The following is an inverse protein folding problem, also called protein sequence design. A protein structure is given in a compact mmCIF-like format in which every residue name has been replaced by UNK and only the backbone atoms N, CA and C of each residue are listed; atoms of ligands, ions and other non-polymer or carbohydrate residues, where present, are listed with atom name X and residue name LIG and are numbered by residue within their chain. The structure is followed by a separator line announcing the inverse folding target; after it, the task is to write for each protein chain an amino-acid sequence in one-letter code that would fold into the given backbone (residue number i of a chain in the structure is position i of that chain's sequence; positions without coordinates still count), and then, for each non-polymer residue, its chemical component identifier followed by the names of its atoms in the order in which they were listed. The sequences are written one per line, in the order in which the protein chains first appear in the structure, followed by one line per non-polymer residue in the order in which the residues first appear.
data_IF_046619159463
#
_entry.id   IF_046619159463
#
_cell.length_a   1.000
_cell.length_b   1.000
_cell.length_c   1.000
_cell.angle_alpha   90.00
_cell.angle_beta   90.00
_cell.angle_gamma   90.00
#
_symmetry.space_group_name_H-M   'P 1'
#
loop_
_entity.id
_entity.type
_entity.pdbx_description
1 polymer ?
#
# COMPACT_ATOMS: atom_id res chain seq x y z
N UNK A 1 -21.15 95.75 -9.44
CA UNK A 1 -20.72 95.00 -9.98
C UNK A 1 -20.45 93.84 -8.76
N UNK A 2 -21.43 92.82 -8.79
CA UNK A 2 -21.39 92.36 -7.05
C UNK A 2 -20.59 90.48 -7.70
N UNK A 3 -19.85 90.41 -6.77
CA UNK A 3 -19.41 89.17 -5.88
C UNK A 3 -18.98 88.15 -6.73
N UNK A 4 -17.78 87.68 -7.30
CA UNK A 4 -17.23 86.16 -7.80
C UNK A 4 -17.02 85.12 -6.56
N UNK A 5 -17.44 85.49 -5.35
CA UNK A 5 -16.97 84.48 -4.50
C UNK A 5 -17.79 83.55 -3.67
N UNK A 6 -19.08 83.47 -4.93
CA UNK A 6 -20.05 82.50 -4.52
C UNK A 6 -19.80 81.37 -5.13
N UNK A 7 -19.02 81.34 -6.49
CA UNK A 7 -18.72 80.05 -7.27
C UNK A 7 -18.42 79.62 -6.99
N UNK A 8 -17.17 79.72 -6.38
CA UNK A 8 -15.97 78.70 -6.19
C UNK A 8 -16.33 78.04 -5.04
N UNK A 9 -17.03 78.06 -4.20
CA UNK A 9 -17.69 77.54 -3.00
C UNK A 9 -18.58 76.32 -3.14
N UNK A 10 -19.52 76.60 -4.47
CA UNK A 10 -20.40 75.81 -4.83
C UNK A 10 -19.38 74.19 -5.82
N UNK A 11 -18.37 74.84 -6.67
CA UNK A 11 -17.98 73.91 -6.86
C UNK A 11 -17.07 72.88 -6.51
N UNK A 12 -16.72 73.33 -4.77
CA UNK A 12 -16.15 72.49 -4.19
C UNK A 12 -16.77 71.59 -2.83
N UNK A 13 -18.03 72.20 -2.86
CA UNK A 13 -19.08 71.30 -2.00
C UNK A 13 -19.18 70.01 -3.01
N UNK A 14 -19.49 70.72 -4.37
CA UNK A 14 -20.49 69.00 -5.27
C UNK A 14 -18.75 68.37 -5.79
N UNK A 15 -17.62 68.70 -5.32
CA UNK A 15 -16.63 67.72 -5.98
C UNK A 15 -16.41 66.99 -4.41
N UNK A 16 -16.02 67.52 -3.16
CA UNK A 16 -16.21 66.77 -2.22
C UNK A 16 -17.12 65.56 -1.87
N UNK A 17 -18.71 66.21 -2.37
CA UNK A 17 -19.75 65.37 -2.27
C UNK A 17 -20.29 64.29 -3.03
N UNK A 18 -19.68 64.25 -4.54
CA UNK A 18 -19.22 63.34 -5.50
C UNK A 18 -18.00 62.08 -5.14
N UNK A 19 -17.13 62.66 -4.69
CA UNK A 19 -16.07 61.55 -3.67
C UNK A 19 -16.97 60.34 -2.53
N UNK A 20 -17.42 61.17 -2.11
CA UNK A 20 -18.65 60.48 -0.85
C UNK A 20 -19.27 59.91 -1.21
N UNK A 21 -20.37 59.95 -2.14
CA UNK A 21 -20.87 59.03 -3.05
C UNK A 21 -20.32 58.01 -3.46
N UNK A 22 -19.42 58.18 -4.26
CA UNK A 22 -17.80 57.17 -5.08
C UNK A 22 -17.77 56.18 -3.64
N UNK A 23 -17.37 56.90 -2.57
CA UNK A 23 -16.79 55.67 -1.52
C UNK A 23 -17.96 55.21 -0.81
N UNK A 24 -19.27 56.21 -0.67
CA UNK A 24 -20.47 55.20 0.28
C UNK A 24 -20.86 53.89 -0.64
N UNK A 25 -21.00 54.37 -2.63
CA UNK A 25 -21.44 53.16 -3.57
C UNK A 25 -19.99 52.57 -3.64
N UNK A 26 -19.19 52.80 -3.20
CA UNK A 26 -17.98 51.64 -3.47
C UNK A 26 -18.07 50.38 -2.14
N UNK A 27 -18.20 50.93 -0.72
CA UNK A 27 -18.57 50.65 0.14
C UNK A 27 -20.09 49.66 -0.13
N UNK A 28 -21.27 50.34 0.15
CA UNK A 28 -22.25 49.21 -0.41
C UNK A 28 -22.17 48.67 -1.48
N UNK A 29 -21.38 48.82 -2.90
CA UNK A 29 -21.39 47.54 -3.75
C UNK A 29 -20.25 46.13 -2.57
N UNK A 30 -19.31 46.87 -2.15
CA UNK A 30 -18.33 45.72 -1.67
C UNK A 30 -18.93 45.09 -0.40
N UNK A 31 -19.74 45.48 0.61
CA UNK A 31 -20.75 44.86 0.66
C UNK A 31 -21.73 44.28 0.57
N UNK A 32 -22.40 44.42 -0.58
CA UNK A 32 -23.67 43.79 -1.52
C UNK A 32 -22.37 42.24 -1.88
N UNK A 33 -21.48 42.47 -2.42
CA UNK A 33 -20.80 41.18 -3.07
C UNK A 33 -20.30 40.39 -1.82
N UNK A 34 -19.95 40.99 -0.37
CA UNK A 34 -19.71 40.42 0.49
C UNK A 34 -21.11 39.60 1.27
N UNK A 35 -21.92 40.30 1.29
CA UNK A 35 -23.07 39.06 1.52
C UNK A 35 -23.41 38.41 0.23
N UNK A 36 -23.58 38.25 -0.81
CA UNK A 36 -23.75 37.41 -1.47
C UNK A 36 -22.31 36.40 -1.39
N UNK A 37 -21.40 36.44 -0.93
CA UNK A 37 -20.44 35.26 -0.86
C UNK A 37 -20.73 34.81 0.65
N UNK A 38 -21.16 35.40 1.49
CA UNK A 38 -21.44 34.77 2.89
C UNK A 38 -23.31 33.80 2.65
N UNK A 39 -24.11 34.40 1.73
CA UNK A 39 -25.03 33.47 0.86
C UNK A 39 -25.14 32.75 0.31
N UNK A 40 -23.79 32.67 -0.22
CA UNK A 40 -23.21 31.81 -1.53
C UNK A 40 -22.75 30.48 -0.68
N UNK A 41 -21.92 30.65 0.23
CA UNK A 41 -21.18 30.16 1.44
C UNK A 41 -22.09 28.99 2.52
N UNK A 42 -22.83 29.54 2.67
CA UNK A 42 -24.22 29.31 3.51
C UNK A 42 -24.95 27.87 2.71
N UNK A 43 -24.89 28.07 1.49
CA UNK A 43 -25.83 27.30 0.73
C UNK A 43 -24.94 26.37 0.11
N UNK A 44 -23.77 26.94 -0.30
CA UNK A 44 -22.72 25.42 -0.49
C UNK A 44 -21.64 24.79 0.47
N UNK A 45 -21.77 25.19 1.74
CA UNK A 45 -21.68 24.36 2.87
C UNK A 45 -22.29 23.27 3.34
N UNK A 46 -23.54 23.46 2.64
CA UNK A 46 -24.56 22.49 2.67
C UNK A 46 -24.10 20.86 1.94
N UNK A 47 -23.87 21.83 0.78
CA UNK A 47 -23.96 20.59 -0.29
C UNK A 47 -22.05 19.77 0.08
N UNK A 48 -21.31 21.26 0.17
CA UNK A 48 -20.38 20.55 0.72
C UNK A 48 -20.17 19.26 1.49
N UNK A 49 -20.89 19.48 2.57
CA UNK A 49 -21.09 18.33 3.91
C UNK A 49 -21.79 16.90 2.73
N UNK A 50 -22.80 16.84 1.97
CA UNK A 50 -23.06 15.74 0.90
C UNK A 50 -22.26 15.10 0.58
N UNK A 51 -21.02 16.50 -0.65
CA UNK A 51 -20.17 15.49 -0.70
C UNK A 51 -18.80 14.63 0.00
N UNK A 52 -18.67 15.33 1.30
CA UNK A 52 -17.90 14.94 2.68
C UNK A 52 -18.39 13.42 3.15
N UNK A 53 -19.63 13.22 3.46
CA UNK A 53 -20.80 11.90 3.31
C UNK A 53 -20.14 11.15 2.60
N UNK A 54 -20.66 11.24 0.85
CA UNK A 54 -20.21 10.32 -0.11
C UNK A 54 -18.20 10.08 0.02
N UNK A 55 -17.88 11.05 -0.07
CA UNK A 55 -16.11 10.76 0.27
C UNK A 55 -15.85 9.64 1.66
N UNK A 56 -16.48 9.97 2.59
CA UNK A 56 -16.52 9.24 3.37
C UNK A 56 -16.54 7.52 3.14
N UNK A 57 -18.14 7.70 2.24
CA UNK A 57 -18.13 5.94 1.93
C UNK A 57 -17.12 5.63 0.89
N UNK A 58 -16.86 6.19 -0.11
CA UNK A 58 -15.47 6.24 -0.51
C UNK A 58 -14.57 5.87 -0.16
N UNK A 59 -14.05 5.99 0.87
CA UNK A 59 -12.77 6.06 1.80
C UNK A 59 -13.04 4.66 2.62
N UNK A 60 -13.92 4.50 2.92
CA UNK A 60 -14.35 2.97 4.23
C UNK A 60 -14.63 2.15 3.47
N UNK A 61 -14.99 2.14 1.39
CA UNK A 61 -14.55 1.47 1.02
C UNK A 61 -13.07 0.69 0.32
N UNK A 62 -12.49 1.70 0.78
CA UNK A 62 -10.91 1.40 0.41
C UNK A 62 -10.40 -0.04 1.48
N UNK A 63 -11.17 -0.35 2.49
CA UNK A 63 -11.24 -0.92 3.54
C UNK A 63 -11.61 -2.54 3.00
N UNK A 64 -11.37 -3.57 3.44
CA UNK A 64 -11.38 -4.90 3.31
C UNK A 64 -12.61 -4.74 4.28
N UNK A 65 -12.42 -4.45 5.18
CA UNK A 65 -13.00 -4.73 6.55
C UNK A 65 -13.63 -4.07 7.67
N UNK A 66 -14.62 -3.69 8.36
CA UNK A 66 -15.11 -2.44 8.93
C UNK A 66 -15.02 -1.59 10.01
N UNK A 67 -13.83 -2.23 10.39
CA UNK A 67 -12.86 -2.15 11.78
C UNK A 67 -11.62 -1.15 10.78
N UNK A 68 -11.87 -0.75 9.57
CA UNK A 68 -11.10 -0.06 8.67
C UNK A 68 -9.80 0.01 9.17
N UNK A 69 -9.25 -1.42 9.09
CA UNK A 69 -7.98 -1.85 9.45
C UNK A 69 -6.71 -1.87 8.13
N UNK A 70 -7.28 -2.55 7.22
CA UNK A 70 -6.74 -3.76 6.34
C UNK A 70 -7.62 -3.56 4.84
N UNK A 71 -6.49 -2.86 4.41
CA UNK A 71 -7.13 -1.97 2.82
C UNK A 71 -6.92 -3.21 2.07
N UNK A 72 -8.36 -3.27 0.84
CA UNK A 72 -8.55 -3.92 -0.06
C UNK A 72 -7.29 -4.08 -0.98
N UNK A 73 -6.97 -5.35 -0.96
CA UNK A 73 -6.08 -6.05 -2.06
C UNK A 73 -5.73 -5.33 -3.13
N UNK A 74 -6.48 -4.55 -4.43
CA UNK A 74 -6.60 -4.32 -5.52
C UNK A 74 -6.78 -2.47 -5.27
N UNK A 75 -6.37 -1.95 -4.00
CA UNK A 75 -6.52 -0.65 -3.88
C UNK A 75 -5.06 -0.01 -4.91
N UNK A 76 -5.47 0.73 -5.54
CA UNK A 76 -4.42 1.62 -6.52
C UNK A 76 -3.85 2.69 -5.46
N UNK A 77 -2.92 3.42 -5.79
CA UNK A 77 -2.09 4.42 -5.25
C UNK A 77 -2.65 5.40 -6.49
N UNK A 78 -3.23 5.43 -7.83
CA UNK A 78 -3.88 6.51 -8.03
C UNK A 78 -5.65 6.34 -7.64
N UNK A 79 -5.98 5.23 -7.36
CA UNK A 79 -7.07 5.77 -6.57
C UNK A 79 -7.18 6.24 -5.70
N UNK A 80 -6.27 6.46 -4.89
CA UNK A 80 -6.26 7.17 -3.59
C UNK A 80 -6.06 8.26 -3.71
N UNK A 81 -4.92 8.98 -4.83
CA UNK A 81 -4.49 10.26 -4.97
C UNK A 81 -5.78 10.98 -5.83
N UNK A 82 -7.03 10.49 -6.33
CA UNK A 82 -8.27 10.62 -6.72
C UNK A 82 -9.27 11.18 -5.64
N UNK A 83 -9.11 10.01 -4.81
CA UNK A 83 -10.11 10.85 -3.97
C UNK A 83 -9.21 11.91 -3.04
N UNK A 84 -7.93 11.77 -2.44
CA UNK A 84 -7.21 13.15 -1.88
C UNK A 84 -7.32 14.32 -3.07
N UNK A 85 -7.57 14.34 -4.35
CA UNK A 85 -7.86 15.04 -4.54
C UNK A 85 -9.38 15.79 -4.72
N UNK A 86 -10.25 15.14 -4.73
CA UNK A 86 -11.96 15.36 -4.52
C UNK A 86 -12.26 16.00 -3.32
N UNK A 87 -11.34 15.32 -2.20
CA UNK A 87 -11.41 16.22 -0.95
C UNK A 87 -11.05 17.24 -0.89
N UNK A 88 -9.81 17.77 -1.36
CA UNK A 88 -9.29 18.96 -1.41
C UNK A 88 -9.72 19.95 -2.12
N UNK A 89 -10.62 19.78 -3.32
CA UNK A 89 -11.69 20.76 -3.86
C UNK A 89 -12.73 20.82 -2.69
N UNK A 90 -13.06 20.11 -1.87
CA UNK A 90 -14.18 20.69 -1.12
C UNK A 90 -14.07 21.87 -0.08
N UNK A 91 -15.00 23.06 -0.63
CA UNK A 91 -14.70 23.99 0.41
C UNK A 91 -15.36 24.29 1.94
N UNK A 92 -14.79 24.58 2.59
CA UNK A 92 -15.32 24.21 3.68
C UNK A 92 -14.91 25.37 4.52
N UNK A 93 -13.87 26.46 4.72
CA UNK A 93 -13.62 27.51 5.76
C UNK A 93 -13.96 29.16 4.70
N UNK A 94 -14.14 29.93 5.92
CA UNK A 94 -14.20 31.54 5.26
C UNK A 94 -13.20 31.71 4.64
N UNK A 95 -11.84 30.92 4.47
CA UNK A 95 -10.79 31.61 3.16
C UNK A 95 -11.41 30.97 1.63
N UNK A 96 -11.88 30.12 2.06
CA UNK A 96 -12.17 29.36 0.16
C UNK A 96 -13.58 30.27 -0.12
N UNK A 97 -14.15 30.93 0.67
CA UNK A 97 -15.36 31.69 0.27
C UNK A 97 -14.87 33.49 0.26
N UNK A 98 -13.67 33.62 0.77
CA UNK A 98 -12.98 34.72 1.27
C UNK A 98 -14.62 35.40 1.98
N UNK A 99 -14.71 35.21 2.83
CA UNK A 99 -15.45 35.76 3.80
C UNK A 99 -14.72 35.90 5.20
N UNK A 100 -15.22 36.78 6.21
CA UNK A 100 -14.83 36.07 7.65
C UNK A 100 -15.79 34.61 8.71
N UNK A 101 -14.56 34.34 9.24
CA UNK A 101 -15.49 33.06 10.04
C UNK A 101 -16.12 33.40 11.15
N UNK A 102 -17.00 34.53 11.52
CA UNK A 102 -17.88 35.03 12.12
C UNK A 102 -19.32 34.97 11.14
N UNK A 103 -19.03 34.76 9.83
CA UNK A 103 -20.22 35.14 9.12
C UNK A 103 -20.37 33.32 7.82
N UNK A 104 -19.33 32.57 8.88
CA UNK A 104 -19.97 30.81 8.63
C UNK A 104 -21.06 30.50 8.88
N UNK A 105 -21.91 29.29 8.50
CA UNK A 105 -22.92 28.29 9.09
C UNK A 105 -22.41 28.39 10.74
N UNK A 106 -22.88 27.94 11.76
CA UNK A 106 -23.01 27.37 12.64
C UNK A 106 -22.22 26.28 12.48
N UNK A 107 -22.31 25.18 11.64
CA UNK A 107 -22.44 23.83 11.35
C UNK A 107 -21.11 23.84 10.67
N UNK A 108 -20.00 25.04 10.33
CA UNK A 108 -18.92 24.49 9.65
C UNK A 108 -17.76 24.64 10.05
N UNK A 109 -17.74 24.54 11.60
CA UNK A 109 -16.76 23.57 12.30
C UNK A 109 -16.89 22.14 11.99
N UNK A 110 -17.93 21.88 12.25
CA UNK A 110 -18.53 20.55 12.49
C UNK A 110 -17.87 19.54 11.18
N UNK A 111 -18.30 20.64 9.98
CA UNK A 111 -17.85 20.44 8.73
C UNK A 111 -16.55 20.10 8.50
N UNK A 112 -15.97 21.21 8.68
CA UNK A 112 -14.32 21.12 8.84
C UNK A 112 -13.89 20.09 9.38
N UNK A 113 -13.92 19.88 10.91
CA UNK A 113 -13.28 18.87 11.47
C UNK A 113 -13.28 17.05 10.76
N UNK A 114 -14.82 17.08 9.89
CA UNK A 114 -15.00 16.10 9.13
C UNK A 114 -13.77 16.04 7.94
N UNK A 115 -13.85 17.13 7.61
CA UNK A 115 -12.81 16.86 6.17
C UNK A 115 -11.63 17.10 6.76
N UNK A 116 -11.22 17.31 7.65
CA UNK A 116 -9.66 17.43 8.26
C UNK A 116 -9.22 15.89 8.76
N UNK A 117 -10.57 15.00 9.28
CA UNK A 117 -10.60 13.56 9.78
C UNK A 117 -10.22 13.04 8.20
N UNK A 118 -10.91 12.90 7.26
CA UNK A 118 -10.71 11.92 6.23
C UNK A 118 -9.72 12.44 5.55
N UNK A 119 -8.79 14.06 5.68
CA UNK A 119 -7.52 14.29 5.08
C UNK A 119 -6.97 13.21 5.71
N UNK A 120 -6.86 13.23 7.37
CA UNK A 120 -5.94 12.72 7.94
C UNK A 120 -6.00 10.92 7.66
N UNK A 121 -7.15 10.44 7.66
CA UNK A 121 -7.67 8.92 7.23
C UNK A 121 -6.73 9.07 5.73
N UNK A 122 -6.95 9.56 4.74
CA UNK A 122 -6.48 9.61 3.73
C UNK A 122 -4.98 9.50 3.29
N UNK A 123 -4.14 10.24 4.36
CA UNK A 123 -2.91 10.23 4.58
C UNK A 123 -2.53 8.59 4.95
N UNK A 124 -2.99 8.28 5.84
CA UNK A 124 -2.18 7.24 6.60
C UNK A 124 -2.88 5.88 5.24
N UNK A 125 -3.97 5.67 4.57
CA UNK A 125 -4.05 5.01 3.73
C UNK A 125 -2.90 5.33 2.34
N UNK A 126 -2.81 6.33 2.27
CA UNK A 126 -1.57 6.75 1.45
C UNK A 126 -0.44 5.90 1.19
N UNK A 127 -0.01 5.95 3.39
CA UNK A 127 1.11 5.82 3.51
C UNK A 127 1.09 3.61 3.83
N UNK A 128 0.05 3.45 3.76
CA UNK A 128 -0.18 1.95 3.79
C UNK A 128 -0.23 1.57 2.66
N UNK A 129 -0.87 2.17 1.51
CA UNK A 129 -1.07 1.67 0.09
C UNK A 129 0.43 1.37 -0.04
N UNK A 130 1.51 2.26 -0.06
CA UNK A 130 2.86 2.71 -0.52
C UNK A 130 4.09 1.64 0.25
N UNK A 131 3.79 1.31 1.43
CA UNK A 131 4.05 0.21 2.01
C UNK A 131 3.43 -1.11 1.81
N UNK A 132 2.43 -2.01 1.07
CA UNK A 132 2.11 -2.83 0.94
C UNK A 132 2.44 -3.26 -0.61
N UNK A 133 2.86 -1.80 -1.62
CA UNK A 133 3.43 -1.96 -2.57
C UNK A 133 5.23 -2.41 -3.01
N UNK A 134 5.87 -1.71 -2.03
CA UNK A 134 7.06 -1.96 -1.61
C UNK A 134 7.29 -3.50 -0.98
N UNK A 135 6.58 -3.59 0.07
CA UNK A 135 6.56 -4.71 0.67
C UNK A 135 6.00 -6.68 -0.36
N UNK A 136 5.25 -6.12 -1.18
CA UNK A 136 4.42 -7.01 -2.08
C UNK A 136 5.98 -7.03 -3.33
N UNK A 137 6.49 -6.00 -3.66
CA UNK A 137 7.55 -6.07 -4.49
C UNK A 137 9.00 -6.68 -4.72
N UNK A 138 8.71 -7.42 -2.93
CA UNK A 138 10.18 -8.37 -2.22
C UNK A 138 9.84 -9.28 -3.02
N UNK A 139 8.55 -9.60 -3.41
CA UNK A 139 8.43 -10.99 -3.51
C UNK A 139 8.29 -11.34 -5.39
N UNK A 140 8.15 -12.50 -6.10
CA UNK A 140 7.94 -12.72 -7.42
C UNK A 140 6.86 -12.60 -7.47
N UNK A 141 5.46 -12.84 -6.59
CA UNK A 141 4.44 -13.09 -7.26
C UNK A 141 3.23 -11.76 -6.05
N UNK A 142 4.18 -10.65 -5.47
CA UNK A 142 3.26 -10.56 -4.97
C UNK A 142 3.22 -11.10 -3.52
N UNK A 143 1.95 -10.30 -2.62
CA UNK A 143 1.23 -11.06 -1.39
C UNK A 143 0.10 -11.00 -2.11
N UNK A 144 -0.32 -11.79 -1.88
CA UNK A 144 -2.18 -12.56 -2.05
C UNK A 144 -3.64 -12.07 -0.83
N UNK A 145 -2.64 -12.23 0.09
CA UNK A 145 -3.75 -11.78 1.07
C UNK A 145 -2.83 -10.67 2.25
N UNK A 146 -3.83 -9.96 1.66
CA UNK A 146 -3.63 -8.69 2.86
C UNK A 146 -4.47 -8.81 4.06
N UNK A 147 -5.25 -9.38 4.31
CA UNK A 147 -6.43 -9.94 5.66
C UNK A 147 -4.79 -10.64 6.83
N UNK A 148 -4.58 -11.78 6.08
CA UNK A 148 -3.94 -12.75 6.88
C UNK A 148 -2.37 -13.18 6.90
N UNK A 149 -1.78 -13.19 7.28
CA UNK A 149 -0.55 -13.56 6.83
C UNK A 149 -0.04 -14.66 6.66
N UNK A 150 0.20 -15.40 5.28
CA UNK A 150 0.02 -16.40 4.48
C UNK A 150 1.62 -16.94 4.37
N UNK A 151 2.52 -18.23 5.43
CA UNK A 151 3.69 -18.05 4.52
C UNK A 151 3.98 -18.48 3.07
N UNK A 152 3.13 -18.52 2.36
CA UNK A 152 3.10 -19.51 0.53
C UNK A 152 3.85 -18.36 -0.23
N UNK A 153 4.60 -16.84 -0.03
CA UNK A 153 5.70 -16.29 -0.13
C UNK A 153 6.65 -16.36 -0.99
N UNK A 154 6.87 -16.06 -1.71
CA UNK A 154 8.92 -16.92 -2.27
C UNK A 154 9.70 -15.15 -2.89
N UNK A 155 10.83 -14.99 -1.84
CA UNK A 155 11.54 -13.95 -2.75
C UNK A 155 12.13 -13.74 -3.88
N UNK A 156 12.23 -12.71 -4.56
CA UNK A 156 13.05 -12.07 -5.39
C UNK A 156 14.09 -12.94 -5.76
N UNK A 157 15.08 -12.98 -6.60
CA UNK A 157 16.59 -14.03 -6.65
C UNK A 157 17.31 -12.87 -6.26
N UNK A 158 17.13 -11.23 -6.66
CA UNK A 158 18.26 -9.97 -6.33
C UNK A 158 17.94 -9.55 -4.80
N UNK A 159 16.71 -10.00 -4.13
CA UNK A 159 16.77 -9.10 -3.11
C UNK A 159 17.71 -9.16 -2.06
N UNK A 160 17.99 -7.71 -1.80
CA UNK A 160 18.81 -7.52 -0.91
C UNK A 160 18.28 -6.81 1.03
N UNK A 161 19.29 -7.07 2.29
CA UNK A 161 18.87 -6.53 3.43
C UNK A 161 18.42 -5.04 3.08
N UNK A 162 19.18 -4.67 2.48
CA UNK A 162 18.47 -2.75 2.24
C UNK A 162 16.89 -2.76 1.75
N UNK A 163 16.80 -3.56 0.71
CA UNK A 163 15.40 -3.38 0.40
C UNK A 163 14.65 -4.17 1.16
N UNK A 164 14.62 -4.58 2.30
CA UNK A 164 13.51 -4.90 3.48
C UNK A 164 13.90 -4.03 4.32
N UNK A 165 15.06 -3.19 4.76
CA UNK A 165 15.31 -2.25 5.49
C UNK A 165 14.49 -1.11 5.13
N UNK A 166 14.70 -0.81 3.75
CA UNK A 166 13.90 -0.09 3.21
C UNK A 166 12.19 0.14 3.63
N UNK A 167 11.51 -1.05 3.87
CA UNK A 167 10.57 -0.88 3.89
C UNK A 167 9.97 -0.85 5.43
N UNK A 168 11.30 -1.92 6.51
CA UNK A 168 11.33 -1.33 7.66
C UNK A 168 10.99 -0.12 8.34
N UNK A 169 12.02 0.47 7.81
CA UNK A 169 12.01 2.32 7.37
C UNK A 169 10.29 3.08 7.79
N UNK A 170 10.27 2.42 6.25
CA UNK A 170 8.37 3.42 6.16
C UNK A 170 7.71 2.63 6.90
N UNK A 171 8.14 1.68 7.65
CA UNK A 171 6.52 0.93 8.36
C UNK A 171 6.69 1.72 10.00
N UNK A 172 8.10 2.29 10.73
CA UNK A 172 8.19 3.03 11.66
C UNK A 172 7.19 4.13 12.03
N UNK A 173 6.88 4.69 10.52
CA UNK A 173 6.33 5.47 10.78
C UNK A 173 5.20 5.70 11.10
N UNK A 174 4.37 4.28 10.73
CA UNK A 174 2.82 4.08 11.29
C UNK A 174 2.38 3.68 12.36
N UNK A 175 1.13 3.98 12.08
CA UNK A 175 1.04 3.31 14.26
C UNK A 175 0.86 1.89 14.10
N UNK A 176 1.13 1.59 15.65
CA UNK A 176 1.04 0.24 15.70
C UNK A 176 -0.41 -0.48 15.76
N UNK A 177 -0.54 -1.59 15.14
CA UNK A 177 -2.12 -2.44 15.53
C UNK A 177 -1.40 -3.37 14.36
N UNK A 178 -2.69 -4.26 14.02
CA UNK A 178 -2.68 -5.45 13.02
C UNK A 178 -2.34 -5.49 11.97
N UNK A 179 -2.50 -4.09 10.99
CA UNK A 179 -1.95 -3.89 9.63
C UNK A 179 -0.57 -3.97 9.74
N UNK A 180 0.06 -3.40 10.69
CA UNK A 180 1.25 -3.71 10.54
C UNK A 180 2.46 -4.29 11.21
N UNK A 181 1.30 -5.78 12.30
CA UNK A 181 1.76 -6.49 12.69
C UNK A 181 1.90 -7.63 11.36
N UNK A 182 0.50 -7.31 10.25
CA UNK A 182 0.72 -8.65 9.15
C UNK A 182 1.93 -8.27 8.26
N UNK A 183 2.17 -6.84 7.91
CA UNK A 183 3.25 -6.18 6.67
C UNK A 183 4.66 -6.93 7.90
N UNK A 184 5.02 -6.81 9.19
CA UNK A 184 5.68 -7.33 9.87
C UNK A 184 5.83 -8.66 9.62
N UNK A 185 5.30 -9.44 10.07
CA UNK A 185 5.38 -10.76 9.49
C UNK A 185 5.57 -11.19 7.80
N UNK A 186 5.03 -10.69 7.16
CA UNK A 186 5.73 -11.24 5.89
C UNK A 186 7.13 -10.02 5.43
N UNK A 187 7.35 -9.32 6.41
CA UNK A 187 9.10 -8.84 6.27
C UNK A 187 9.91 -9.96 6.87
N UNK A 188 9.43 -10.55 7.81
CA UNK A 188 10.03 -11.75 8.68
C UNK A 188 10.10 -13.03 8.32
N UNK A 189 9.17 -13.39 7.22
CA UNK A 189 9.16 -14.63 5.74
C UNK A 189 10.28 -14.06 4.82
N UNK A 190 10.79 -12.93 4.54
CA UNK A 190 11.11 -12.54 3.54
C UNK A 190 12.45 -12.82 4.45
N UNK A 191 13.11 -12.11 5.36
CA UNK A 191 14.53 -12.11 6.33
C UNK A 191 14.52 -13.17 6.25
N UNK A 192 13.49 -14.55 6.53
CA UNK A 192 14.06 -15.63 7.27
C UNK A 192 14.90 -16.12 5.43
N UNK A 193 13.62 -16.23 4.52
CA UNK A 193 14.55 -16.87 3.19
C UNK A 193 15.38 -15.93 2.86
N UNK A 194 16.13 -14.63 2.77
CA UNK A 194 17.16 -14.13 2.55
C UNK A 194 18.16 -14.45 3.50
N UNK A 195 18.26 -15.00 4.70
CA UNK A 195 19.24 -15.22 5.90
C UNK A 195 19.88 -16.63 5.34
N UNK A 196 18.63 -17.46 4.64
CA UNK A 196 18.98 -19.05 4.47
C UNK A 196 19.60 -18.53 3.09
N UNK A 197 19.69 -17.81 2.00
CA UNK A 197 20.15 -17.87 0.75
C UNK A 197 21.54 -17.43 1.65
N UNK A 198 22.00 -16.23 1.95
CA UNK A 198 23.00 -15.70 2.54
C UNK A 198 23.93 -16.77 3.06
N UNK A 199 23.31 -17.73 4.15
CA UNK A 199 24.12 -18.86 4.56
C UNK A 199 24.64 -19.78 3.81
N UNK A 200 23.85 -20.07 2.40
CA UNK A 200 24.46 -21.28 1.42
C UNK A 200 25.17 -20.78 0.65
N UNK A 201 25.40 -19.24 0.43
CA UNK A 201 26.28 -18.69 -0.52
C UNK A 201 27.66 -18.64 0.42
N UNK A 202 27.69 -18.39 1.94
CA UNK A 202 28.93 -18.54 2.76
C UNK A 202 29.34 -19.69 2.54
N UNK A 203 27.86 -20.86 2.77
CA UNK A 203 28.70 -21.81 2.88
C UNK A 203 29.38 -22.53 1.78
N UNK A 204 28.54 -22.26 0.30
CA UNK A 204 29.29 -22.51 -0.97
C UNK A 204 30.43 -21.76 -0.91
N UNK A 205 30.79 -20.58 -1.04
CA UNK A 205 32.12 -19.65 -1.15
C UNK A 205 32.92 -20.37 -0.42
N UNK A 206 32.92 -21.11 1.08
CA UNK A 206 33.73 -21.41 1.75
C UNK A 206 34.29 -22.95 1.70
N UNK A 207 33.19 -23.45 0.83
CA UNK A 207 33.38 -24.65 0.37
C UNK A 207 34.03 -24.85 -1.42
N UNK A 208 33.74 -24.07 -1.78
CA UNK A 208 33.97 -23.95 -2.90
C UNK A 208 34.73 -22.71 -3.54
N UNK A 209 36.53 -22.56 -4.10
CA UNK A 209 36.89 -21.22 -4.64
C UNK A 209 37.53 -21.87 -6.12
N UNK A 210 36.96 -20.86 -6.69
CA UNK A 210 38.20 -21.09 -8.31
C UNK A 210 37.14 -21.94 -8.90
N UNK A 211 35.93 -22.93 -8.75
CA UNK A 211 35.39 -24.19 -9.05
C UNK A 211 36.24 -25.35 -8.48
N UNK A 212 37.06 -25.00 -7.49
CA UNK A 212 38.06 -26.26 -6.65
C UNK A 212 37.65 -26.28 -5.36
N UNK A 213 37.24 -27.15 -4.84
CA UNK A 213 37.02 -27.69 -3.44
C UNK A 213 38.01 -27.54 -2.93
N UNK A 214 37.53 -26.76 -1.41
CA UNK A 214 38.82 -26.59 -0.41
C UNK A 214 38.46 -27.42 0.58
N UNK A 215 39.78 -27.14 1.89
CA UNK A 215 40.07 -27.94 3.31
C UNK A 215 38.60 -27.84 3.71
N UNK A 216 37.80 -26.81 3.32
CA UNK A 216 37.20 -26.38 4.14
C UNK A 216 35.48 -27.94 3.95
N UNK A 217 35.82 -28.30 3.16
CA UNK A 217 34.47 -29.85 2.53
C UNK A 217 34.27 -30.46 3.70
N UNK A 218 33.63 -30.67 4.45
CA UNK A 218 32.97 -32.25 5.04
C UNK A 218 31.64 -32.88 4.45
N UNK A 219 32.04 -33.87 4.57
CA UNK A 219 30.69 -34.48 4.57
C UNK A 219 29.08 -34.21 5.12
N UNK A 220 29.53 -33.88 6.55
CA UNK A 220 28.29 -33.69 7.26
C UNK A 220 28.17 -31.81 7.28
N UNK A 221 29.13 -31.08 6.34
CA UNK A 221 29.07 -29.19 5.99
C UNK A 221 28.16 -29.93 4.74
N UNK A 222 28.26 -30.62 3.77
CA UNK A 222 28.09 -30.74 2.90
C UNK A 222 26.43 -31.15 2.73
N UNK A 223 26.59 -32.26 3.55
CA UNK A 223 24.76 -32.73 3.70
C UNK A 223 23.83 -31.32 4.52
N UNK A 224 24.71 -30.63 5.48
CA UNK A 224 23.72 -29.52 5.86
C UNK A 224 23.37 -28.70 4.68
N UNK A 225 24.33 -28.39 4.00
CA UNK A 225 24.26 -27.42 2.69
C UNK A 225 23.04 -27.98 1.63
N UNK A 226 22.89 -29.22 1.77
CA UNK A 226 21.88 -29.62 0.67
C UNK A 226 20.34 -29.63 1.32
N UNK A 227 20.57 -30.03 2.63
CA UNK A 227 19.37 -29.67 3.32
C UNK A 227 19.01 -27.96 3.12
N UNK A 228 19.72 -27.09 3.47
CA UNK A 228 19.32 -25.64 3.36
C UNK A 228 18.92 -25.39 1.98
N UNK A 229 19.70 -26.01 0.59
CA UNK A 229 19.29 -25.58 -0.84
C UNK A 229 17.72 -26.01 -1.11
N UNK A 230 17.30 -27.66 -0.06
CA UNK A 230 16.11 -28.11 -0.19
C UNK A 230 15.09 -27.00 0.20
N UNK A 231 15.28 -26.24 1.00
CA UNK A 231 13.96 -25.25 1.94
C UNK A 231 13.90 -23.90 0.73
N UNK A 232 15.28 -24.02 0.09
CA UNK A 232 15.01 -22.69 -0.59
C UNK A 232 13.56 -22.86 -1.83
N UNK A 233 12.47 -21.32 -1.65
CA UNK A 233 11.68 -21.34 -2.51
C UNK A 233 11.88 -21.01 -3.67
N UNK A 234 12.18 -19.98 -4.17
CA UNK A 234 13.27 -19.64 -5.10
C UNK A 234 13.79 -20.48 -6.26
N UNK A 235 12.86 -21.15 -7.13
CA UNK A 235 13.32 -22.29 -7.84
C UNK A 235 14.84 -21.94 -8.99
N UNK A 236 14.89 -20.67 -9.27
CA UNK A 236 16.26 -19.75 -10.12
C UNK A 236 17.37 -20.16 -9.12
N UNK A 237 17.25 -19.40 -7.59
CA UNK A 237 18.08 -19.59 -6.91
C UNK A 237 18.84 -21.20 -6.42
N UNK A 238 17.85 -21.96 -6.53
CA UNK A 238 17.51 -23.08 -5.53
C UNK A 238 18.19 -23.91 -7.07
N UNK A 239 18.15 -23.70 -8.19
CA UNK A 239 18.58 -24.56 -9.14
C UNK A 239 20.08 -24.24 -9.40
N UNK A 240 20.73 -23.01 -9.09
CA UNK A 240 22.16 -22.67 -9.13
C UNK A 240 22.65 -22.96 -7.90
N UNK A 241 22.05 -22.86 -6.87
CA UNK A 241 23.28 -23.68 -5.68
C UNK A 241 23.25 -25.14 -5.60
N UNK A 242 22.46 -26.07 -6.40
CA UNK A 242 22.45 -27.29 -6.61
C UNK A 242 22.93 -27.25 -7.52
N UNK A 243 23.54 -26.92 -8.29
CA UNK A 243 24.64 -26.97 -9.64
C UNK A 243 26.09 -26.72 -9.07
N UNK A 244 25.98 -25.61 -8.26
CA UNK A 244 27.40 -25.39 -7.05
C UNK A 244 27.30 -26.66 -6.29
N UNK A 245 26.48 -27.30 -5.30
CA UNK A 245 26.97 -28.61 -4.72
C UNK A 245 27.18 -29.56 -5.31
N UNK A 246 26.47 -30.06 -6.15
CA UNK A 246 27.30 -30.96 -7.74
C UNK A 246 28.30 -31.09 -8.13
N UNK A 247 29.02 -29.93 -8.25
CA UNK A 247 30.35 -30.13 -8.31
C UNK A 247 30.97 -30.46 -7.16
N UNK A 248 30.38 -29.46 -6.02
CA UNK A 248 31.62 -29.88 -4.85
C UNK A 248 31.34 -31.74 -4.78
N UNK A 249 30.19 -32.16 -4.92
CA UNK A 249 30.08 -33.74 -5.24
C UNK A 249 30.76 -34.34 -5.71
N UNK A 250 30.94 -34.03 -7.11
CA UNK A 250 32.10 -34.39 -8.51
C UNK A 250 33.24 -34.94 -7.57
N UNK A 251 33.62 -33.64 -7.66
CA UNK A 251 35.31 -33.74 -6.45
C UNK A 251 35.21 -33.92 -5.24
N UNK A 252 34.63 -34.67 -4.42
CA UNK A 252 34.59 -35.29 -3.16
C UNK A 252 34.10 -36.54 -3.55
N UNK A 253 33.57 -36.99 -4.39
CA UNK A 253 33.05 -38.28 -4.20
C UNK A 253 31.74 -38.26 -3.75
N UNK A 254 30.59 -37.55 -3.57
CA UNK A 254 29.57 -37.79 -2.73
C UNK A 254 28.63 -37.73 -3.88
N UNK A 255 28.73 -38.32 -4.91
CA UNK A 255 27.65 -38.38 -6.27
C UNK A 255 26.53 -38.82 -5.66
N UNK A 256 26.36 -39.59 -4.48
CA UNK A 256 25.11 -40.79 -4.36
C UNK A 256 24.09 -39.75 -2.94
N UNK A 257 24.75 -38.47 -2.86
CA UNK A 257 23.89 -37.90 -1.58
C UNK A 257 23.14 -36.70 -2.14
N UNK A 258 23.43 -36.50 -3.52
CA UNK A 258 22.93 -35.21 -4.40
C UNK A 258 20.64 -35.75 -4.69
N UNK A 259 21.01 -36.73 -4.55
CA UNK A 259 20.02 -37.71 -5.37
C UNK A 259 18.26 -37.77 -5.04
N UNK A 260 18.13 -36.37 -3.94
CA UNK A 260 16.97 -36.54 -3.57
C UNK A 260 16.42 -34.38 -4.19
N UNK A 261 16.65 -34.11 -5.06
CA UNK A 261 16.07 -33.52 -5.48
C UNK A 261 15.31 -33.74 -6.68
N UNK A 262 13.58 -33.47 -6.53
CA UNK A 262 12.92 -33.74 -7.79
C UNK A 262 13.16 -32.75 -8.58
N UNK A 263 13.87 -33.19 -9.75
CA UNK A 263 13.05 -32.25 -11.33
C UNK A 263 11.60 -31.89 -11.49
N UNK A 264 11.40 -30.90 -11.63
CA UNK A 264 10.16 -30.40 -11.62
C UNK A 264 10.00 -30.99 -13.40
N UNK A 265 9.11 -31.66 -13.42
CA UNK A 265 8.77 -32.51 -14.63
C UNK A 265 7.51 -31.84 -15.30
N UNK A 266 7.70 -30.84 -16.11
CA UNK A 266 6.78 -30.26 -17.03
C UNK A 266 5.76 -31.63 -17.64
N UNK A 267 5.55 -32.43 -16.52
CA UNK A 267 4.16 -33.69 -17.28
C UNK A 267 2.87 -32.95 -17.15
N UNK A 268 2.66 -32.34 -18.39
CA UNK A 268 0.71 -32.60 -18.68
C UNK A 268 0.20 -34.19 -18.13
N UNK A 269 -0.02 -33.63 -17.17
CA UNK A 269 -1.17 -34.86 -16.60
C UNK A 269 -2.63 -35.01 -17.69
N UNK A 270 -2.38 -35.87 -18.57
CA UNK A 270 -3.43 -36.30 -19.58
C UNK A 270 -4.10 -37.58 -18.57
N UNK A 271 -5.50 -37.14 -17.90
CA UNK A 271 -6.67 -37.97 -17.66
C UNK A 271 -6.82 -38.51 -18.29
N UNK A 272 -7.29 -40.03 -17.94
CA UNK A 272 -7.86 -41.01 -18.34
C UNK A 272 -8.35 -41.37 -17.30
N UNK A 273 -9.79 -41.07 -17.22
CA UNK A 273 -10.69 -41.95 -16.10
C UNK A 273 -11.16 -43.04 -17.12
N UNK A 274 -10.63 -43.68 -16.37
CA UNK A 274 -11.11 -45.17 -16.65
C UNK A 274 -12.23 -45.57 -15.11
N UNK A 275 -13.61 -45.22 -15.84
CA UNK A 275 -14.68 -45.86 -14.84
C UNK A 275 -14.83 -46.81 -15.32
N UNK A 276 -14.91 -48.11 -14.33
CA UNK A 276 -15.40 -49.42 -13.86
C UNK A 276 -16.25 -49.12 -13.03
N UNK A 277 -17.66 -49.42 -13.86
CA UNK A 277 -18.50 -50.10 -13.37
C UNK A 277 -19.37 -51.58 -13.76
N UNK A 278 -19.68 -52.14 -13.00
CA UNK A 278 -20.62 -53.36 -13.66
C UNK A 278 -20.25 -54.73 -12.59
N UNK A 279 -20.79 -54.41 -11.30
CA UNK A 279 -21.89 -55.75 -10.57
C UNK A 279 -21.57 -57.07 -11.08
N UNK A 280 -21.42 -58.11 -9.88
CA UNK A 280 -22.33 -59.44 -10.05
C UNK A 280 -21.40 -60.30 -8.81
N UNK A 281 -22.53 -60.53 -7.54
CA UNK A 281 -22.82 -61.39 -6.80
C UNK A 281 -22.47 -63.23 -7.13
N UNK A 282 -21.64 -63.83 -6.19
CA UNK A 282 -22.93 -64.81 -5.34
C UNK A 282 -22.62 -65.49 -4.25
N UNK A 283 -23.01 -65.72 -3.06
CA UNK A 283 -22.98 -66.52 -2.03
C UNK A 283 -22.02 -67.34 -1.78
N UNK A 284 -21.73 -67.84 0.04
CA UNK A 284 -21.49 -69.27 0.46
C UNK A 284 -19.86 -69.43 0.50
N UNK A 285 -19.60 -69.80 2.03
CA UNK A 285 -20.10 -70.65 3.36
C UNK A 285 -19.24 -70.78 4.18
N UNK A 286 -19.37 -70.82 5.80
CA UNK A 286 -18.95 -71.34 6.73
C UNK A 286 -17.60 -71.94 7.18
N UNK A 287 -17.02 -71.13 8.31
CA UNK A 287 -16.41 -72.10 9.52
C UNK A 287 -15.43 -72.74 9.80
N UNK A 288 -14.49 -72.72 10.65
CA UNK A 288 -13.75 -73.75 11.16
C UNK A 288 -12.52 -74.39 10.94
N UNK A 289 -11.45 -74.45 11.22
CA UNK A 289 -10.71 -74.80 11.75
C UNK A 289 -9.33 -74.27 12.49
#
# INVERSE_FOLDING_TARGET
MGKPLIKTLTVLAVGIGAIAICLIGYRQNNQRQYQQRVEYAQTAIASERERLNELSGEIAGMYSNEEQTFLRSDLSEEEVLKTVAKLSAVKVSADDYGIEESALPSESVEIQEKKQALDDQLKEIEAKVKVQAKTAALFTEGVSNWQAAENNVTIKEDLKETDLGNVREDLNFLEDGPWKDLVSAYLEFATAQLDRITQIQASLNAMLQENVVTSEVTLDGYLALIDSINQVRNQVLKDSFTESANSIAAQMGYTGYTSYIPSASTGSYSDDTSTGDGTGTDMSSASYY
#
